data_IF_153079758694
#
_entry.id   IF_153079758694
#
_cell.length_a   1.000
_cell.length_b   1.000
_cell.length_c   1.000
_cell.angle_alpha   90.00
_cell.angle_beta   90.00
_cell.angle_gamma   90.00
#
_symmetry.space_group_name_H-M   'P 1'
#
loop_
_entity.id
_entity.type
_entity.pdbx_description
1 polymer ?
#
# COMPACT_ATOMS: atom_id res chain seq x y z
N UNK A 1 7.06 -10.02 5.06
CA UNK A 1 7.40 -8.73 3.88
C UNK A 1 6.02 -8.33 3.33
N UNK A 2 5.78 -7.51 3.66
CA UNK A 2 4.08 -7.21 3.16
C UNK A 2 4.15 -6.93 1.69
N UNK A 3 2.79 -7.43 0.88
CA UNK A 3 3.06 -7.39 -0.32
C UNK A 3 2.84 -6.33 -0.62
N UNK A 4 2.60 -4.84 -0.35
CA UNK A 4 2.57 -3.57 -0.44
C UNK A 4 4.07 -3.03 -0.68
N UNK A 5 5.01 -3.52 0.16
CA UNK A 5 6.27 -3.47 0.53
C UNK A 5 6.74 -3.60 -0.90
N UNK A 6 6.99 -5.23 -1.12
CA UNK A 6 7.54 -5.88 -2.33
C UNK A 6 6.99 -4.99 -3.80
N UNK A 7 5.56 -4.80 -4.08
CA UNK A 7 5.44 -4.23 -5.00
C UNK A 7 5.90 -2.79 -5.11
N UNK A 8 5.85 -2.25 -4.15
CA UNK A 8 6.64 -0.44 -3.77
C UNK A 8 7.89 -0.68 -4.43
N UNK A 9 8.80 -1.57 -3.58
CA UNK A 9 10.18 -2.05 -4.28
C UNK A 9 10.37 -2.09 -5.64
N UNK A 10 9.83 -3.10 -6.46
CA UNK A 10 9.53 -3.12 -7.63
C UNK A 10 9.26 -1.95 -8.67
N UNK A 11 8.53 -1.32 -8.16
CA UNK A 11 8.12 0.18 -8.78
C UNK A 11 9.11 0.82 -8.44
N UNK A 12 10.15 1.19 -7.95
CA UNK A 12 10.89 1.92 -7.23
C UNK A 12 10.53 3.03 -6.50
N UNK A 13 9.41 3.17 -5.75
CA UNK A 13 8.90 3.95 -5.10
C UNK A 13 9.37 4.32 -3.51
N UNK A 14 9.34 5.16 -3.37
CA UNK A 14 9.50 5.72 -2.06
C UNK A 14 8.03 5.47 -1.20
N UNK A 15 8.17 4.98 0.37
CA UNK A 15 7.16 5.37 1.20
C UNK A 15 6.55 6.45 1.31
N UNK A 16 7.05 7.60 0.86
CA UNK A 16 6.35 8.93 1.03
C UNK A 16 6.04 9.38 -0.59
N UNK A 17 6.37 8.90 -1.70
CA UNK A 17 5.81 8.66 -3.46
C UNK A 17 4.19 8.15 -2.99
N UNK A 18 3.96 7.08 -2.61
CA UNK A 18 2.99 6.41 -2.50
C UNK A 18 2.13 7.31 -1.31
N UNK A 19 2.65 7.87 -0.05
CA UNK A 19 1.43 8.35 0.63
C UNK A 19 1.50 9.52 -0.06
N UNK A 20 1.38 10.30 -0.99
CA UNK A 20 1.27 11.50 -1.54
C UNK A 20 0.72 11.20 -2.90
N UNK A 21 1.11 10.25 -3.30
CA UNK A 21 -0.02 9.43 -4.24
C UNK A 21 -1.62 9.30 -4.21
N UNK A 22 -1.63 8.60 -3.25
CA UNK A 22 -3.26 8.25 -2.47
C UNK A 22 -3.51 9.57 -1.61
N UNK A 23 -2.72 10.58 -0.54
CA UNK A 23 -3.72 11.45 -0.23
C UNK A 23 -3.66 11.32 1.29
N UNK A 24 -2.34 10.53 1.79
CA UNK A 24 -2.54 10.42 3.05
C UNK A 24 -0.92 10.43 3.89
N UNK A 25 -1.25 10.91 4.90
CA UNK A 25 0.33 10.91 5.57
C UNK A 25 1.18 10.34 5.67
N UNK A 26 2.59 10.26 5.44
CA UNK A 26 3.86 9.47 5.77
C UNK A 26 3.21 8.02 6.25
N UNK A 27 2.96 8.77 7.67
CA UNK A 27 3.53 7.84 8.86
C UNK A 27 1.80 6.40 8.78
N UNK A 28 0.77 7.23 8.32
CA UNK A 28 -0.39 6.28 7.79
C UNK A 28 -0.05 5.22 6.56
N UNK A 29 0.71 5.33 5.82
CA UNK A 29 1.32 5.00 4.95
C UNK A 29 2.14 3.70 5.72
N UNK A 30 3.07 4.07 6.14
CA UNK A 30 4.09 3.22 6.31
C UNK A 30 3.58 2.36 7.59
N UNK A 31 2.46 2.53 8.46
CA UNK A 31 1.79 1.52 9.18
C UNK A 31 0.66 0.92 8.25
N UNK A 32 0.43 1.07 6.61
CA UNK A 32 -0.23 0.09 6.68
C UNK A 32 0.53 -0.90 5.84
N UNK A 33 2.32 -0.47 5.60
CA UNK A 33 3.25 -1.37 5.26
C UNK A 33 3.55 -2.30 5.77
N UNK A 34 3.41 -1.73 7.55
CA UNK A 34 3.62 -2.78 8.27
C UNK A 34 2.80 -3.25 8.96
N UNK A 35 1.42 -3.77 8.27
CA UNK A 35 0.52 -4.43 8.42
C UNK A 35 -0.07 -3.68 10.31
N UNK A 36 0.22 -2.97 10.85
CA UNK A 36 0.13 -2.31 12.22
C UNK A 36 -1.19 -1.81 11.87
N UNK A 37 -1.82 -0.72 10.78
CA UNK A 37 -3.33 -1.08 10.50
C UNK A 37 -3.66 -1.47 9.24
N UNK A 38 -4.86 -2.27 9.34
CA UNK A 38 -5.89 -2.36 7.96
C UNK A 38 -6.16 -0.94 7.34
N UNK A 39 -6.16 -0.52 6.29
CA UNK A 39 -6.98 0.88 5.53
C UNK A 39 -8.30 0.57 5.38
N UNK A 40 -9.22 1.09 5.07
CA UNK A 40 -10.75 1.19 4.53
C UNK A 40 -10.71 0.79 3.17
N UNK A 41 -12.04 0.29 2.40
CA UNK A 41 -11.92 -0.14 1.14
C UNK A 41 -11.31 1.20 0.35
N UNK A 42 -11.83 2.56 0.84
CA UNK A 42 -11.70 3.52 -0.31
C UNK A 42 -10.17 3.76 -0.24
N UNK A 43 -9.19 4.16 0.87
CA UNK A 43 -7.72 3.93 0.83
C UNK A 43 -7.06 2.82 0.19
N UNK A 44 -7.54 1.09 0.21
CA UNK A 44 -7.18 0.13 0.18
C UNK A 44 -7.22 0.31 -1.48
N UNK A 45 -8.19 0.46 -1.88
CA UNK A 45 -8.14 0.99 -3.36
C UNK A 45 -7.61 1.79 -4.05
N UNK A 46 -7.27 2.88 -3.98
CA UNK A 46 -5.76 4.09 -4.00
C UNK A 46 -4.40 3.61 -4.29
N UNK A 47 -4.35 2.46 -3.10
CA UNK A 47 -2.78 1.85 -2.63
C UNK A 47 -3.11 1.24 -4.35
N UNK A 48 -3.96 0.07 -4.15
CA UNK A 48 -4.01 -0.82 -5.36
C UNK A 48 -3.52 0.05 -6.55
N UNK A 49 -4.40 1.22 -7.33
CA UNK A 49 -4.10 2.10 -8.43
C UNK A 49 -2.66 2.32 -8.47
N UNK A 50 -2.28 3.05 -7.54
CA UNK A 50 -0.76 3.80 -7.00
C UNK A 50 0.25 2.68 -7.22
N UNK A 51 -0.03 1.43 -7.03
CA UNK A 51 0.91 0.69 -7.24
C UNK A 51 0.47 -0.22 -7.80
N UNK A 52 -0.29 0.00 -9.47
CA UNK A 52 -0.66 -0.30 -10.39
C UNK A 52 -0.32 -1.96 -10.61
N UNK A 53 -1.56 -2.79 -9.48
CA UNK A 53 -2.01 -4.04 -9.28
C UNK A 53 -3.64 -3.58 -8.56
N UNK A 54 -3.62 -4.85 -8.19
CA UNK A 54 -5.40 -5.22 -7.59
C UNK A 54 -5.01 -5.28 -6.07
N UNK A 55 -6.41 -5.15 -5.13
CA UNK A 55 -6.74 -4.96 -3.74
C UNK A 55 -6.67 -6.15 -3.53
N UNK A 56 -6.55 -7.47 -3.97
CA UNK A 56 -6.90 -8.55 -4.14
C UNK A 56 -5.12 -9.05 -3.95
N UNK A 57 -4.62 -8.68 -5.25
CA UNK A 57 -3.08 -8.73 -4.74
C UNK A 57 -2.31 -8.80 -3.68
N UNK A 58 -2.91 -7.30 -3.27
CA UNK A 58 -1.93 -6.73 -2.09
C UNK A 58 -2.79 -7.01 -0.95
N UNK A 59 -3.67 -7.47 -0.83
CA UNK A 59 -4.40 -8.39 0.61
C UNK A 59 -5.11 -9.77 0.99
N UNK A 60 -4.96 -10.40 -0.17
CA UNK A 60 -4.93 -11.82 -0.69
C UNK A 60 -4.62 -12.43 0.88
N UNK A 61 -5.87 -13.19 1.42
CA UNK A 61 -5.74 -13.49 2.56
C UNK A 61 -4.75 -15.27 1.57
N UNK A 62 -3.89 -14.98 1.53
CA UNK A 62 -3.33 -16.18 1.01
C UNK A 62 -2.51 -17.58 2.60
N UNK A 63 -3.11 -18.35 3.13
CA UNK A 63 -2.31 -18.78 3.69
C UNK A 63 -1.17 -19.71 4.20
#
# INVERSE_FOLDING_TARGET
MSKLKERREALGLTQRQVAEKIGVKYQSYQRYENLVIIPNAQIAVKVAKALKTTVEELYSATS
#
